data_IF_165443580814
#
_entry.id   IF_165443580814
#
_cell.length_a   1.000
_cell.length_b   1.000
_cell.length_c   1.000
_cell.angle_alpha   90.00
_cell.angle_beta   90.00
_cell.angle_gamma   90.00
#
_symmetry.space_group_name_H-M   'P 1'
#
loop_
_entity.id
_entity.type
_entity.pdbx_description
1 polymer ?
#
# COMPACT_ATOMS: atom_id res chain seq x y z
N UNK A 1 17.74 -21.51 19.45
CA UNK A 1 18.05 -20.34 20.05
C UNK A 1 17.43 -18.84 20.38
N UNK A 2 16.59 -18.79 19.78
CA UNK A 2 15.60 -17.51 19.11
C UNK A 2 14.94 -17.13 20.90
N UNK A 3 14.41 -18.42 21.88
CA UNK A 3 13.71 -17.98 23.05
C UNK A 3 14.77 -17.04 23.87
N UNK A 4 16.12 -17.68 23.88
CA UNK A 4 17.03 -17.22 25.02
C UNK A 4 17.32 -15.65 24.68
N UNK A 5 17.32 -15.21 23.44
CA UNK A 5 17.48 -13.83 23.30
C UNK A 5 16.28 -12.99 23.69
N UNK A 6 14.94 -13.54 23.04
CA UNK A 6 13.81 -12.88 23.36
C UNK A 6 13.66 -12.78 24.65
N UNK A 7 13.97 -13.61 25.74
CA UNK A 7 13.32 -13.86 27.05
C UNK A 7 14.43 -12.61 27.60
N UNK A 8 16.05 -12.64 27.29
CA UNK A 8 17.07 -11.60 27.80
C UNK A 8 16.58 -10.60 27.46
N UNK A 9 16.63 -9.88 26.35
CA UNK A 9 15.88 -8.88 25.51
C UNK A 9 15.06 -8.14 26.09
N UNK A 10 13.47 -8.62 26.52
CA UNK A 10 12.48 -8.42 27.01
C UNK A 10 12.40 -8.36 28.84
N UNK A 11 13.58 -8.97 29.41
CA UNK A 11 13.89 -9.08 30.75
C UNK A 11 15.19 -7.62 31.08
N UNK A 12 15.06 -6.96 29.49
CA UNK A 12 16.00 -5.29 29.87
C UNK A 12 15.03 -4.21 29.86
N UNK A 13 14.69 -3.80 30.85
CA UNK A 13 13.21 -2.76 30.12
C UNK A 13 13.69 -1.56 30.21
N UNK A 14 14.64 -1.22 30.48
CA UNK A 14 15.30 0.19 29.92
C UNK A 14 15.83 -0.16 28.18
N UNK A 15 16.70 -1.15 27.97
CA UNK A 15 16.76 -1.29 26.57
C UNK A 15 15.42 -1.65 25.26
N UNK A 16 14.52 -1.96 26.50
CA UNK A 16 13.17 -2.17 25.60
C UNK A 16 12.60 -0.91 25.23
N UNK A 17 12.63 0.11 26.47
CA UNK A 17 12.44 1.45 26.54
C UNK A 17 12.68 2.21 25.31
N UNK A 18 14.20 2.26 25.20
CA UNK A 18 14.55 2.75 24.32
C UNK A 18 15.00 2.11 23.13
N UNK A 19 14.36 1.01 22.52
CA UNK A 19 13.92 0.46 21.72
C UNK A 19 12.62 1.22 21.16
N UNK A 20 11.57 1.07 22.11
CA UNK A 20 10.18 1.15 21.76
C UNK A 20 10.55 2.89 21.40
N UNK A 21 10.83 3.85 22.12
CA UNK A 21 11.51 5.16 21.99
C UNK A 21 12.17 5.52 20.57
N UNK A 22 13.37 4.66 19.95
CA UNK A 22 13.15 4.70 18.49
C UNK A 22 12.60 4.28 17.73
N UNK A 23 12.00 3.03 17.81
CA UNK A 23 11.21 2.25 16.89
C UNK A 23 9.68 3.32 16.33
N UNK A 24 8.87 4.01 17.02
CA UNK A 24 7.90 4.57 17.58
C UNK A 24 8.20 6.12 16.43
N UNK A 25 9.48 7.11 16.90
CA UNK A 25 9.56 8.01 16.48
C UNK A 25 10.22 7.93 14.58
N UNK A 26 10.69 6.47 14.68
CA UNK A 26 10.81 6.08 12.87
C UNK A 26 9.39 6.10 12.62
N UNK A 27 8.54 5.32 12.95
CA UNK A 27 7.67 4.95 12.55
C UNK A 27 6.26 6.00 12.29
N UNK A 28 6.62 7.13 12.97
CA UNK A 28 5.94 8.35 12.86
C UNK A 28 6.37 9.06 11.81
N UNK A 29 7.91 9.20 11.56
CA UNK A 29 8.20 9.90 10.55
C UNK A 29 8.11 9.37 9.28
N UNK A 30 8.31 8.68 9.25
CA UNK A 30 7.97 7.35 8.16
C UNK A 30 6.22 7.41 7.46
N UNK A 31 5.36 7.12 8.50
CA UNK A 31 3.71 7.38 7.86
C UNK A 31 3.52 8.88 7.68
N UNK A 32 4.11 10.01 8.23
CA UNK A 32 3.85 11.03 7.72
C UNK A 32 4.93 11.12 6.83
N UNK A 33 5.47 10.76 6.08
CA UNK A 33 6.05 11.33 4.92
C UNK A 33 5.39 10.68 4.09
N UNK A 34 4.88 9.43 3.79
CA UNK A 34 3.86 8.64 3.02
C UNK A 34 2.20 9.12 2.94
N UNK A 35 2.21 9.49 4.19
CA UNK A 35 0.69 10.38 3.62
C UNK A 35 0.91 11.20 3.48
N UNK A 36 1.71 11.88 3.48
CA UNK A 36 1.94 13.88 2.66
C UNK A 36 2.18 13.20 1.27
N UNK A 37 2.68 12.14 0.74
CA UNK A 37 3.26 11.66 -0.72
C UNK A 37 1.38 10.89 -1.05
N UNK A 38 1.17 10.64 -0.17
CA UNK A 38 -0.07 10.18 -0.98
C UNK A 38 -0.96 11.40 -0.69
N UNK A 39 -1.19 12.47 -0.36
CA UNK A 39 -1.80 13.93 -0.19
C UNK A 39 -1.21 14.65 -1.16
N UNK A 40 -0.43 14.66 -1.68
CA UNK A 40 0.48 14.94 -2.95
C UNK A 40 -0.27 14.76 -4.12
N UNK A 41 -0.20 13.20 -4.25
CA UNK A 41 -0.83 12.56 -5.98
C UNK A 41 -1.96 12.08 -5.49
N UNK A 42 -2.82 13.20 -4.60
CA UNK A 42 -4.40 12.22 -4.68
C UNK A 42 -4.48 11.31 -4.35
N UNK A 43 -3.68 10.11 -3.63
CA UNK A 43 -4.50 8.92 -3.22
C UNK A 43 -5.44 8.87 -2.13
N UNK A 44 -6.33 8.85 -1.98
CA UNK A 44 -7.17 8.73 -1.05
C UNK A 44 -6.58 7.64 -0.21
N UNK A 45 -6.55 7.54 1.43
CA UNK A 45 -6.17 6.59 1.96
C UNK A 45 -6.62 6.55 3.91
N UNK A 46 -7.09 5.88 4.33
CA UNK A 46 -7.74 6.19 6.00
C UNK A 46 -5.84 5.95 6.14
N UNK A 47 -6.67 7.34 7.41
CA UNK A 47 -5.37 7.86 8.34
C UNK A 47 -5.23 6.95 9.40
N UNK A 48 -4.03 6.62 9.77
CA UNK A 48 -3.89 5.47 10.61
C UNK A 48 -3.16 6.34 11.94
N UNK A 49 -3.23 5.95 13.19
CA UNK A 49 -2.99 6.29 14.49
C UNK A 49 -1.27 4.99 15.07
N UNK A 50 -1.42 3.61 14.28
CA UNK A 50 -1.18 2.96 14.38
C UNK A 50 -0.93 1.84 13.50
N UNK A 51 0.16 0.93 13.59
CA UNK A 51 0.42 -0.07 12.92
C UNK A 51 1.81 -0.45 11.64
N UNK A 52 1.31 -0.81 10.81
CA UNK A 52 3.20 -1.01 9.78
C UNK A 52 2.67 -0.60 8.24
N UNK A 53 1.38 -0.34 8.14
CA UNK A 53 0.72 0.10 6.36
C UNK A 53 -0.53 1.04 6.76
N UNK A 54 -0.81 1.60 5.32
CA UNK A 54 -2.48 2.24 5.69
C UNK A 54 -3.33 1.72 4.27
N UNK A 55 -4.22 1.66 4.59
CA UNK A 55 -5.32 1.32 3.07
C UNK A 55 -5.48 2.51 2.23
N UNK A 56 -5.00 2.19 1.20
CA UNK A 56 -5.17 3.37 -0.05
C UNK A 56 -6.62 2.94 -0.85
N UNK A 57 -7.46 3.80 -1.22
CA UNK A 57 -8.74 3.55 -1.53
C UNK A 57 -8.15 3.98 -3.18
N UNK A 58 -8.41 2.99 -3.79
CA UNK A 58 -8.20 2.68 -5.28
C UNK A 58 -9.59 2.46 -5.60
N UNK A 59 -10.87 2.28 -5.37
CA UNK A 59 -12.32 1.58 -5.55
C UNK A 59 -12.50 2.94 -7.04
N UNK A 60 -12.26 4.09 -6.93
CA UNK A 60 -12.27 4.99 -7.85
C UNK A 60 -11.90 4.34 -9.19
N UNK A 61 -11.08 3.55 -9.14
CA UNK A 61 -10.29 3.14 -10.69
C UNK A 61 -10.49 1.59 -10.50
N UNK A 62 -11.29 0.67 -9.85
CA UNK A 62 -11.68 -0.70 -9.98
C UNK A 62 -13.02 -0.57 -11.16
N UNK A 63 -13.33 0.24 -11.52
CA UNK A 63 -14.20 0.45 -12.53
C UNK A 63 -14.07 0.10 -13.70
N UNK A 64 -13.08 0.39 -14.10
CA UNK A 64 -11.77 0.34 -15.18
C UNK A 64 -11.69 -1.14 -15.85
N UNK A 65 -12.26 -2.19 -14.77
CA UNK A 65 -12.22 -3.35 -15.07
C UNK A 65 -13.40 -4.02 -14.83
N UNK A 66 -14.41 -3.24 -14.66
CA UNK A 66 -15.70 -3.60 -13.94
C UNK A 66 -16.48 -4.28 -15.82
N UNK A 67 -16.62 -3.16 -16.95
CA UNK A 67 -17.82 -3.21 -17.86
C UNK A 67 -16.25 -4.05 -18.84
N UNK A 68 -17.41 -4.83 -19.01
CA UNK A 68 -16.89 -6.24 -20.65
C UNK A 68 -16.55 -5.67 -21.48
N UNK A 69 -16.56 -3.93 -22.33
CA UNK A 69 -16.97 -3.46 -23.58
C UNK A 69 -16.08 -3.00 -23.61
N UNK A 70 -14.50 -2.91 -22.93
CA UNK A 70 -13.26 -2.50 -23.50
C UNK A 70 -12.30 -3.62 -22.21
N UNK A 71 -11.50 -4.23 -23.52
CA UNK A 71 -10.28 -5.28 -22.73
C UNK A 71 -9.42 -4.06 -22.46
N UNK A 72 -8.92 -4.21 -21.12
CA UNK A 72 -7.96 -3.49 -20.21
C UNK A 72 -6.61 -4.05 -21.05
N UNK A 73 -5.26 -3.56 -20.85
CA UNK A 73 -4.11 -3.83 -20.99
C UNK A 73 -3.61 -5.52 -20.73
N UNK A 74 -4.12 -6.27 -21.71
CA UNK A 74 -3.17 -8.32 -21.15
C UNK A 74 -3.40 -8.06 -19.67
N UNK A 75 -4.34 -7.70 -18.72
CA UNK A 75 -4.77 -8.58 -17.58
C UNK A 75 -5.64 -9.74 -17.53
N UNK A 76 -6.12 -11.13 -17.17
CA UNK A 76 -6.29 -12.28 -16.88
C UNK A 76 -8.10 -12.15 -16.41
N UNK A 77 -9.02 -11.73 -17.90
CA UNK A 77 -10.08 -11.52 -17.80
C UNK A 77 -11.30 -12.57 -16.69
N UNK A 78 -10.44 -13.91 -16.09
CA UNK A 78 -10.77 -14.50 -14.96
C UNK A 78 -11.03 -14.06 -13.53
N UNK A 79 -10.43 -12.99 -13.48
CA UNK A 79 -9.92 -11.99 -12.31
C UNK A 79 -10.95 -10.76 -11.40
N UNK A 80 -11.13 -11.13 -10.40
CA UNK A 80 -11.83 -9.52 -9.90
C UNK A 80 -11.30 -8.28 -10.13
N UNK A 81 -12.08 -7.20 -10.82
CA UNK A 81 -11.45 -6.17 -11.08
C UNK A 81 -10.88 -5.39 -10.20
N UNK A 82 -10.79 -5.69 -8.37
CA UNK A 82 -9.32 -5.56 -7.64
C UNK A 82 -7.90 -6.20 -8.34
N UNK A 83 -8.38 -7.53 -8.86
CA UNK A 83 -6.97 -7.82 -8.80
C UNK A 83 -7.05 -7.69 -10.37
N UNK A 84 -7.34 -7.21 -11.30
CA UNK A 84 -6.78 -6.69 -12.25
C UNK A 84 -6.22 -5.43 -12.86
N UNK A 85 -6.50 -4.63 -11.24
CA UNK A 85 -5.98 -3.55 -10.63
C UNK A 85 -4.83 -3.55 -10.53
N UNK A 86 -4.22 -4.93 -9.43
CA UNK A 86 -3.32 -5.03 -8.66
C UNK A 86 -1.92 -5.87 -9.84
N UNK A 87 -2.78 -6.29 -11.07
CA UNK A 87 -1.49 -6.84 -12.15
C UNK A 87 -1.59 -5.72 -12.91
N UNK A 88 -2.29 -4.51 -13.30
CA UNK A 88 -2.17 -3.27 -13.57
C UNK A 88 -0.48 -2.52 -12.76
N UNK A 89 -0.89 -2.38 -11.78
CA UNK A 89 0.00 -1.92 -11.12
C UNK A 89 1.46 -2.41 -10.49
N UNK A 90 1.77 -4.04 -10.82
CA UNK A 90 2.49 -4.79 -10.79
C UNK A 90 3.40 -4.28 -11.89
N UNK A 91 2.69 -4.58 -13.21
CA UNK A 91 3.77 -3.78 -14.58
C UNK A 91 3.96 -2.76 -14.39
N UNK A 92 3.12 -1.56 -13.97
CA UNK A 92 4.17 -0.14 -13.39
C UNK A 92 5.46 -0.24 -12.08
N UNK A 93 5.43 -1.42 -11.63
CA UNK A 93 6.15 -1.73 -10.98
C UNK A 93 6.07 -1.78 -9.59
N UNK A 94 5.03 -1.20 -9.22
CA UNK A 94 4.44 -1.43 -7.81
C UNK A 94 3.49 -2.68 -7.61
N UNK A 95 3.88 -2.99 -6.51
CA UNK A 95 2.92 -4.47 -5.69
C UNK A 95 2.14 -4.07 -4.66
N UNK A 96 1.24 -4.41 -4.49
CA UNK A 96 0.07 -4.09 -3.34
C UNK A 96 -0.22 -5.06 -3.11
N UNK A 97 -0.77 -5.24 -1.10
CA UNK A 97 -1.63 -6.34 -1.41
C UNK A 97 -3.17 -6.29 -1.18
N UNK A 98 -4.00 -6.57 -2.44
CA UNK A 98 -5.20 -6.36 -2.34
C UNK A 98 -6.18 -6.42 -1.54
N UNK A 99 -7.10 -5.63 -0.87
CA UNK A 99 -8.16 -5.96 0.32
C UNK A 99 -8.53 -7.35 0.45
N UNK A 100 -9.00 -7.72 -0.89
CA UNK A 100 -9.67 -9.18 -0.46
C UNK A 100 -8.79 -10.02 -0.21
N UNK A 101 -7.50 -10.33 0.18
CA UNK A 101 -6.33 -10.81 0.90
C UNK A 101 -5.96 -9.96 2.36
N UNK A 102 -6.48 -9.27 2.65
CA UNK A 102 -5.77 -8.17 3.77
C UNK A 102 -6.81 -8.04 4.61
N UNK A 103 -8.10 -8.67 4.67
CA UNK A 103 -9.03 -8.95 5.53
C UNK A 103 -9.94 -7.53 5.01
N UNK A 104 -10.39 -6.68 4.34
CA UNK A 104 -10.85 -5.55 3.98
C UNK A 104 -11.83 -5.85 3.04
N UNK A 105 -13.34 -5.97 3.20
CA UNK A 105 -14.59 -6.52 2.79
C UNK A 105 -14.70 -5.34 1.78
N UNK A 106 -14.03 -4.15 1.50
CA UNK A 106 -14.00 -3.20 0.45
C UNK A 106 -13.56 -2.99 -0.37
N UNK A 107 -14.21 -3.61 -1.98
CA UNK A 107 -13.73 -3.79 -3.14
C UNK A 107 -12.83 -2.59 -3.31
N UNK A 108 -11.56 -2.29 -3.78
CA UNK A 108 -10.37 -1.18 -3.83
C UNK A 108 -9.82 -0.63 -3.50
N UNK A 109 -9.50 -1.47 -1.98
CA UNK A 109 -8.68 -0.77 -0.94
C UNK A 109 -7.38 -1.65 -1.55
N UNK A 110 -6.29 -1.21 -0.75
CA UNK A 110 -5.01 -2.29 -0.96
C UNK A 110 -3.88 -1.51 0.43
N UNK A 111 -3.53 -2.40 0.90
CA UNK A 111 -2.72 -2.61 2.07
C UNK A 111 -1.15 -1.94 1.58
N UNK A 112 -0.83 -0.62 1.55
CA UNK A 112 0.77 0.27 1.61
C UNK A 112 1.53 -0.30 2.79
N UNK A 113 2.56 -1.09 2.76
CA UNK A 113 3.54 -1.17 3.78
C UNK A 113 4.46 -0.43 3.68
N UNK A 114 4.84 0.53 4.69
CA UNK A 114 5.98 1.59 4.79
C UNK A 114 7.49 1.49 5.97
N UNK A 115 7.27 0.17 5.87
CA UNK A 115 7.98 0.17 7.47
C UNK A 115 9.37 -0.30 7.14
N UNK A 116 9.09 -0.75 5.57
CA UNK A 116 10.80 -1.64 5.43
C UNK A 116 12.03 -0.43 4.18
N UNK A 117 11.90 -0.41 3.90
CA UNK A 117 11.88 1.09 2.50
C UNK A 117 11.46 2.03 2.40
N UNK A 118 11.49 3.35 3.08
CA UNK A 118 10.81 4.24 3.06
C UNK A 118 10.80 4.75 1.35
N UNK A 119 12.38 4.83 0.63
CA UNK A 119 12.32 5.78 -0.50
C UNK A 119 11.94 4.62 -1.64
N UNK A 120 11.54 3.32 -1.38
CA UNK A 120 11.05 2.78 -2.40
C UNK A 120 9.60 2.47 -2.29
N UNK A 121 8.75 2.89 -1.03
CA UNK A 121 7.49 3.32 -0.53
C UNK A 121 7.24 4.71 -1.26
N UNK A 122 8.24 6.06 -1.42
CA UNK A 122 7.75 6.85 -1.83
C UNK A 122 7.67 7.22 -2.97
N UNK A 123 8.71 6.59 -3.97
CA UNK A 123 8.58 6.02 -5.56
C UNK A 123 7.64 5.06 -6.27
N UNK A 124 7.07 4.17 -5.32
CA UNK A 124 6.02 3.33 -4.95
C UNK A 124 4.49 4.21 -5.54
N UNK A 125 4.66 5.33 -4.16
CA UNK A 125 3.20 5.97 -4.71
C UNK A 125 3.18 7.00 -6.04
N UNK A 126 4.31 7.61 -6.26
CA UNK A 126 4.44 8.21 -7.52
C UNK A 126 4.03 7.48 -8.46
N UNK A 127 4.18 6.13 -9.06
CA UNK A 127 4.14 5.17 -9.46
C UNK A 127 2.69 4.85 -9.57
N UNK A 128 2.44 4.62 -8.78
CA UNK A 128 0.49 4.44 -8.51
C UNK A 128 0.14 5.73 -9.38
N UNK A 129 0.01 6.32 -8.78
CA UNK A 129 -0.49 8.13 -9.56
C UNK A 129 -0.28 7.35 -11.22
N UNK A 130 1.09 7.58 -11.51
CA UNK A 130 1.82 7.77 -12.98
C UNK A 130 0.76 6.54 -13.92
N UNK A 131 0.20 5.43 -13.25
CA UNK A 131 -0.16 4.17 -13.46
C UNK A 131 -1.85 4.51 -13.87
N UNK A 132 -2.21 4.75 -12.69
CA UNK A 132 -3.51 5.64 -12.57
C UNK A 132 -4.05 6.72 -13.93
N UNK A 133 -2.92 7.49 -13.66
CA UNK A 133 -3.21 8.78 -14.90
C UNK A 133 -3.25 8.06 -16.53
N UNK A 134 -2.04 6.62 -16.33
CA UNK A 134 -2.08 6.18 -18.18
C UNK A 134 -3.37 5.43 -18.13
N UNK A 135 -4.34 4.93 -16.78
CA UNK A 135 -5.37 4.28 -17.20
C UNK A 135 -6.61 5.00 -17.05
N UNK A 136 -6.72 5.90 -16.66
CA UNK A 136 -7.50 7.26 -17.19
C UNK A 136 -7.70 7.72 -18.60
N UNK A 137 -5.99 7.89 -19.16
CA UNK A 137 -6.00 8.53 -20.38
C UNK A 137 -6.15 7.08 -21.25
N UNK A 138 -6.23 5.84 -21.23
CA UNK A 138 -6.74 4.96 -22.06
C UNK A 138 -8.29 4.81 -22.13
N UNK A 139 -8.69 5.64 -21.29
CA UNK A 139 -10.60 5.26 -21.70
C UNK A 139 -11.10 6.88 -22.04
N UNK A 140 -10.29 7.95 -22.08
CA UNK A 140 -10.34 9.14 -22.68
C UNK A 140 -10.38 9.30 -24.12
N UNK A 141 -9.74 8.43 -25.14
CA UNK A 141 -10.21 8.31 -26.68
C UNK A 141 -11.14 6.74 -26.78
#
# INVERSE_FOLDING_TARGET
MSDKFAAHFLGQLDLVQEYLDVYRSRLKNAYHKVATELETYGIPFERAQAGLFVFIDLSAWIHHFEDGDRKPPVTDDTLSPELRLCEWLIDHGVFLNAGQFAGCDIPGHFRLVFTQDLGATLLGIQRIREAIDQLDHARGS
#
